data_IF_138943152702
#
_entry.id   IF_138943152702
#
_cell.length_a   1.000
_cell.length_b   1.000
_cell.length_c   1.000
_cell.angle_alpha   90.00
_cell.angle_beta   90.00
_cell.angle_gamma   90.00
#
_symmetry.space_group_name_H-M   'P 1'
#
loop_
_entity.id
_entity.type
_entity.pdbx_description
1 polymer ?
#
# COMPACT_ATOMS: atom_id res chain seq x y z
N UNK A 1 10.74 30.15 5.59
CA UNK A 1 9.87 29.27 5.74
C UNK A 1 9.65 28.56 4.60
N UNK A 2 10.89 27.43 4.82
CA UNK A 2 10.82 25.82 3.87
C UNK A 2 9.56 25.02 4.05
N UNK A 3 8.42 25.38 3.71
CA UNK A 3 7.07 24.57 4.13
C UNK A 3 7.46 22.87 3.56
N UNK A 4 7.39 21.76 4.50
CA UNK A 4 7.34 20.92 3.97
C UNK A 4 6.37 20.48 2.97
N UNK A 5 6.69 19.42 1.99
CA UNK A 5 6.13 18.97 0.28
C UNK A 5 4.92 18.22 1.24
N UNK A 6 3.60 18.82 0.61
CA UNK A 6 2.46 18.58 1.16
C UNK A 6 2.23 17.49 0.38
N UNK A 7 2.07 16.59 0.93
CA UNK A 7 1.79 15.29 0.12
C UNK A 7 0.43 15.25 -0.72
N UNK A 8 0.69 15.44 -1.59
CA UNK A 8 -0.64 15.86 -2.24
C UNK A 8 -1.55 14.32 -2.81
N UNK A 9 -3.13 14.55 -2.86
CA UNK A 9 -3.70 13.04 -3.44
C UNK A 9 -2.44 12.61 -4.38
N UNK A 10 -2.23 11.36 -4.78
CA UNK A 10 -1.50 10.87 -6.09
C UNK A 10 -2.82 10.96 -7.22
N UNK A 11 -2.66 11.60 -8.32
CA UNK A 11 -3.35 11.26 -9.49
C UNK A 11 -3.35 9.65 -10.22
N UNK A 12 -4.08 9.13 -10.57
CA UNK A 12 -6.11 9.49 -10.47
C UNK A 12 -6.12 8.85 -9.49
N UNK A 13 -5.63 8.97 -7.97
CA UNK A 13 -6.87 8.77 -7.20
C UNK A 13 -7.39 9.98 -6.48
N UNK A 14 -7.81 9.66 -5.48
CA UNK A 14 -8.95 10.87 -4.79
C UNK A 14 -8.59 10.17 -3.42
N UNK A 15 -8.50 11.32 -2.44
CA UNK A 15 -8.60 11.58 -1.40
C UNK A 15 -9.37 12.16 -0.17
N UNK A 16 -10.03 11.32 0.57
CA UNK A 16 -10.94 12.72 1.82
C UNK A 16 -10.89 11.75 2.66
N UNK A 17 -10.97 12.64 3.58
CA UNK A 17 -11.04 12.17 5.13
C UNK A 17 -10.29 11.04 5.69
N UNK A 18 -9.15 11.53 5.08
CA UNK A 18 -7.75 10.54 5.94
C UNK A 18 -7.53 8.87 5.00
N UNK A 19 -8.23 8.96 4.11
CA UNK A 19 -8.42 7.91 2.90
C UNK A 19 -8.45 8.22 1.39
N UNK A 20 -7.40 7.67 1.21
CA UNK A 20 -7.00 6.91 -0.38
C UNK A 20 -7.96 6.01 -1.08
N UNK A 21 -8.18 6.35 -2.16
CA UNK A 21 -9.35 5.29 -3.07
C UNK A 21 -8.55 5.13 -4.72
N UNK A 22 -8.11 4.47 -4.55
CA UNK A 22 -7.29 4.50 -6.10
C UNK A 22 -8.07 2.94 -7.05
N UNK A 23 -9.13 2.96 -7.19
CA UNK A 23 -9.99 1.57 -7.91
C UNK A 23 -9.84 1.74 -8.50
N UNK A 24 -10.08 0.42 -9.74
CA UNK A 24 -10.06 0.32 -11.00
C UNK A 24 -9.09 1.58 -12.50
N UNK A 25 -8.30 2.48 -11.66
CA UNK A 25 -8.01 3.56 -12.54
C UNK A 25 -6.93 3.51 -13.05
N UNK A 26 -6.37 1.84 -13.58
CA UNK A 26 -5.30 1.44 -13.97
C UNK A 26 -4.20 1.23 -13.70
N UNK A 27 -3.46 1.43 -12.52
CA UNK A 27 -2.08 1.70 -12.03
C UNK A 27 -1.57 0.39 -12.45
N UNK A 28 -0.36 1.01 -12.55
CA UNK A 28 0.95 -0.13 -12.78
C UNK A 28 1.60 0.08 -11.91
N UNK A 29 1.76 0.28 -10.62
CA UNK A 29 2.65 0.30 -9.33
C UNK A 29 1.93 1.36 -8.37
N UNK A 30 2.08 1.14 -7.08
CA UNK A 30 1.42 1.62 -5.60
C UNK A 30 2.02 3.09 -6.14
N UNK A 31 1.08 4.54 -5.62
CA UNK A 31 1.83 5.62 -5.54
C UNK A 31 3.48 5.50 -4.84
N UNK A 32 4.22 6.49 -4.75
CA UNK A 32 5.39 6.73 -3.77
C UNK A 32 5.22 7.94 -2.82
N UNK A 33 3.91 8.48 -2.66
CA UNK A 33 3.39 9.35 -1.90
C UNK A 33 2.18 9.48 -2.04
N UNK A 34 1.62 9.87 -0.34
CA UNK A 34 -0.10 9.42 -0.19
C UNK A 34 0.43 10.72 0.65
N UNK A 35 -1.17 11.27 0.88
CA UNK A 35 -1.46 12.41 2.25
C UNK A 35 -0.69 11.66 3.67
N UNK A 36 0.04 12.47 4.20
CA UNK A 36 0.69 11.72 5.97
C UNK A 36 -0.37 11.43 6.39
N UNK A 37 -1.60 11.65 6.55
CA UNK A 37 -2.86 11.74 7.80
C UNK A 37 -3.84 10.57 7.11
N UNK A 38 -3.08 10.09 5.76
CA UNK A 38 -4.06 8.60 5.27
C UNK A 38 -3.56 7.92 6.26
N UNK A 39 -4.95 6.87 6.87
CA UNK A 39 -5.26 5.76 7.86
C UNK A 39 -5.80 4.66 7.32
N UNK A 40 -5.63 4.93 5.98
CA UNK A 40 -7.09 3.88 5.03
C UNK A 40 -6.37 4.22 3.54
N UNK A 41 -6.12 2.82 3.11
CA UNK A 41 -6.02 2.89 1.35
C UNK A 41 -6.19 1.77 0.98
N UNK A 42 -7.28 1.95 -0.72
CA UNK A 42 -7.87 0.91 -1.15
C UNK A 42 -7.40 1.59 -2.54
N UNK A 43 -6.25 0.39 -2.58
CA UNK A 43 -5.66 0.06 -4.66
C UNK A 43 -6.18 -1.01 -4.99
N UNK A 44 -7.29 -1.19 -5.33
CA UNK A 44 -8.00 -2.42 -5.68
C UNK A 44 -8.50 -2.74 -6.95
N UNK A 45 -8.37 -3.39 -7.84
CA UNK A 45 -8.46 -3.48 -9.19
C UNK A 45 -7.84 -3.04 -10.47
N UNK A 46 -6.49 -2.98 -9.94
CA UNK A 46 -5.38 -2.03 -10.76
C UNK A 46 -4.74 -3.13 -11.29
N UNK A 47 -3.68 -2.92 -11.82
CA UNK A 47 -2.59 -3.77 -13.00
C UNK A 47 -1.22 -4.09 -12.08
N UNK A 48 -1.35 -4.01 -11.17
CA UNK A 48 -0.05 -3.43 -10.04
C UNK A 48 0.61 -5.40 -9.86
N UNK A 49 1.49 -5.63 -10.30
CA UNK A 49 2.37 -7.51 -10.53
C UNK A 49 3.03 -7.23 -10.08
N UNK A 50 3.90 -6.31 -9.13
CA UNK A 50 5.46 -6.40 -8.19
C UNK A 50 5.10 -5.71 -7.10
N UNK A 51 5.40 -5.54 -5.63
CA UNK A 51 6.06 -4.64 -4.62
C UNK A 51 7.44 -4.99 -4.34
N UNK A 52 7.58 -3.87 -4.63
CA UNK A 52 9.37 -3.88 -4.37
C UNK A 52 9.35 -3.25 -3.01
N UNK A 53 10.93 -3.42 -2.69
CA UNK A 53 11.13 -3.56 -1.35
C UNK A 53 11.03 -1.69 -1.34
N UNK A 54 10.63 -1.20 -0.08
CA UNK A 54 10.42 0.36 0.05
C UNK A 54 9.58 0.87 -0.12
N UNK A 55 8.41 0.20 -0.67
CA UNK A 55 7.03 0.58 -1.62
C UNK A 55 6.82 1.76 -0.91
N UNK A 56 6.27 1.43 0.79
CA UNK A 56 5.71 1.63 1.53
C UNK A 56 6.20 2.55 2.66
N UNK A 57 7.58 2.72 2.36
CA UNK A 57 8.47 3.23 3.43
C UNK A 57 7.91 4.82 4.32
N UNK A 58 7.04 5.45 3.39
CA UNK A 58 6.68 6.62 4.00
C UNK A 58 4.78 6.34 4.50
N UNK A 59 4.45 4.98 4.13
CA UNK A 59 3.18 5.18 5.05
C UNK A 59 2.74 4.97 6.15
N UNK A 60 3.51 5.17 7.53
CA UNK A 60 3.91 5.18 8.66
C UNK A 60 2.09 5.27 9.62
N UNK A 61 1.33 5.99 9.06
CA UNK A 61 -0.01 5.97 9.59
C UNK A 61 -1.07 4.65 9.26
N UNK A 62 -0.40 4.62 7.97
CA UNK A 62 -1.59 3.63 7.47
C UNK A 62 -1.74 2.09 8.00
N UNK A 63 -3.20 2.07 8.24
CA UNK A 63 -3.61 0.76 9.28
C UNK A 63 -4.25 -0.17 8.56
N UNK A 64 -4.80 0.57 7.28
CA UNK A 64 -5.64 -0.69 6.41
C UNK A 64 -5.33 0.02 5.08
N UNK A 65 -4.47 -2.12 4.90
CA UNK A 65 -4.44 -1.28 2.76
C UNK A 65 -4.88 -2.71 2.48
N UNK A 66 -5.61 -2.53 1.29
CA UNK A 66 -6.52 -3.13 0.50
C UNK A 66 -5.68 -3.07 -0.81
N UNK A 67 -5.26 -4.35 -1.57
CA UNK A 67 -4.82 -4.48 -2.28
C UNK A 67 -5.34 -5.64 -3.55
N UNK A 68 -6.80 -6.25 -3.27
CA UNK A 68 -7.32 -7.08 -3.54
C UNK A 68 -7.23 -6.95 -5.44
N UNK A 69 -8.27 -7.74 -5.99
CA UNK A 69 -7.94 -7.46 -7.50
C UNK A 69 -6.88 -6.81 -8.11
N UNK A 70 -5.87 -7.09 -7.96
CA UNK A 70 -4.33 -6.77 -8.85
C UNK A 70 -3.87 -8.37 -9.24
N UNK A 71 -3.09 -7.78 -10.51
CA UNK A 71 -1.74 -8.85 -10.86
C UNK A 71 -0.32 -9.36 -9.88
N UNK A 72 -0.93 -8.69 -8.54
CA UNK A 72 0.37 -9.00 -7.46
C UNK A 72 1.02 -10.45 -8.06
N UNK A 73 2.31 -10.80 -8.63
CA UNK A 73 2.72 -12.05 -8.79
C UNK A 73 3.98 -12.18 -7.91
N UNK A 74 4.66 -11.31 -7.39
CA UNK A 74 5.38 -11.29 -6.47
C UNK A 74 6.06 -10.19 -5.59
N UNK A 75 6.51 -10.12 -4.06
CA UNK A 75 6.67 -9.39 -3.38
C UNK A 75 7.72 -9.60 -2.71
N UNK A 76 9.15 -8.44 -2.94
CA UNK A 76 9.74 -8.36 -2.35
C UNK A 76 10.27 -8.40 -1.12
N UNK A 77 11.36 -8.85 -0.47
CA UNK A 77 11.42 -8.76 0.96
C UNK A 77 11.93 -7.45 1.15
N UNK A 78 11.18 -7.09 2.73
CA UNK A 78 11.14 -5.89 2.66
C UNK A 78 10.12 -5.02 2.10
N UNK A 79 9.51 -5.09 1.37
CA UNK A 79 8.19 -4.74 0.53
C UNK A 79 7.55 -3.88 1.73
N UNK A 80 7.23 -4.36 2.44
CA UNK A 80 5.96 -3.89 3.75
C UNK A 80 7.19 -3.24 4.65
N UNK A 81 8.30 -2.72 4.57
CA UNK A 81 9.05 -1.92 5.16
C UNK A 81 8.30 -0.34 5.07
N UNK A 82 8.01 -0.05 6.61
CA UNK A 82 7.52 1.02 7.05
C UNK A 82 5.99 1.32 7.62
N UNK A 83 5.17 0.25 7.27
CA UNK A 83 4.23 0.23 8.06
C UNK A 83 3.80 -0.05 9.49
N UNK A 84 4.22 0.66 10.13
CA UNK A 84 4.64 0.66 11.22
C UNK A 84 3.14 0.45 12.15
N UNK A 85 1.92 0.92 11.51
CA UNK A 85 0.88 0.91 12.11
C UNK A 85 -0.30 -0.18 11.13
N UNK A 86 0.17 -0.53 10.49
CA UNK A 86 -0.93 -1.49 9.39
C UNK A 86 -1.41 -2.80 10.23
N UNK A 87 -2.45 -3.04 11.07
CA UNK A 87 -3.54 -3.45 11.62
C UNK A 87 -3.85 -4.66 10.48
N UNK A 88 -4.26 -4.31 9.17
CA UNK A 88 -5.18 -5.11 8.07
C UNK A 88 -4.55 -5.45 6.66
N UNK A 89 -4.54 -6.19 5.88
CA UNK A 89 -3.86 -6.17 4.82
C UNK A 89 -4.88 -6.96 4.11
N UNK A 90 -5.07 -6.50 2.89
CA UNK A 90 -6.17 -7.64 1.87
C UNK A 90 -4.66 -8.05 0.75
N UNK A 91 -4.35 -9.05 0.39
CA UNK A 91 -3.74 -9.14 -1.09
C UNK A 91 -5.13 -10.26 -1.80
N UNK A 92 -5.72 -10.65 -1.57
CA UNK A 92 -6.44 -11.95 -2.36
C UNK A 92 -6.91 -11.09 -3.60
N UNK A 93 -7.34 -12.53 -4.38
CA UNK A 93 -7.43 -12.25 -5.81
C UNK A 93 -6.49 -11.63 -6.57
N UNK A 94 -5.36 -11.88 -6.18
CA UNK A 94 -4.08 -11.83 -6.41
C UNK A 94 -3.46 -12.84 -7.14
N UNK A 95 -2.14 -12.80 -8.13
CA UNK A 95 -1.89 -14.00 -8.44
C UNK A 95 0.31 -14.75 -7.49
N UNK A 96 -0.46 -14.53 -6.34
CA UNK A 96 0.86 -14.57 -5.49
C UNK A 96 0.55 -16.50 -6.01
N UNK A 97 2.06 -16.59 -6.10
CA UNK A 97 2.03 -18.54 -6.10
C UNK A 97 2.90 -18.87 -4.92
N UNK A 98 3.48 -17.82 -4.29
CA UNK A 98 4.66 -17.93 -3.16
C UNK A 98 4.61 -16.64 -2.42
N UNK A 99 4.65 -17.45 -1.08
CA UNK A 99 4.32 -16.46 -0.07
C UNK A 99 5.12 -17.02 0.69
N UNK A 100 6.60 -15.82 1.10
CA UNK A 100 7.89 -16.58 2.17
C UNK A 100 7.33 -16.24 3.65
N UNK A 101 8.06 -16.92 4.20
CA UNK A 101 7.69 -16.79 5.90
C UNK A 101 7.79 -15.45 6.26
N UNK A 102 9.28 -14.25 5.79
CA UNK A 102 9.56 -13.48 6.08
C UNK A 102 8.90 -12.63 5.35
N UNK A 103 7.87 -12.94 4.38
CA UNK A 103 7.30 -11.69 3.82
C UNK A 103 6.60 -10.69 4.31
N UNK A 104 6.34 -10.52 5.54
CA UNK A 104 5.51 -9.57 6.86
C UNK A 104 6.14 -9.29 7.97
N UNK A 105 7.03 -10.03 8.02
CA UNK A 105 8.25 -9.48 9.25
C UNK A 105 8.09 -8.35 9.52
N UNK A 106 7.61 -7.33 8.68
CA UNK A 106 7.99 -6.02 8.72
C UNK A 106 6.83 -5.08 9.18
N UNK A 107 6.03 -6.15 9.66
CA UNK A 107 4.33 -5.73 10.22
C UNK A 107 4.34 -6.30 11.48
N UNK A 108 4.37 -5.00 12.58
CA UNK A 108 4.63 -5.56 13.59
C UNK A 108 3.07 -5.46 14.55
N UNK A 109 2.38 -3.87 14.15
CA UNK A 109 0.90 -4.58 14.51
C UNK A 109 -0.01 -5.27 13.76
N UNK A 110 -0.02 -6.54 12.67
CA UNK A 110 -0.68 -7.05 11.43
C UNK A 110 -1.70 -8.06 12.71
N UNK A 111 -3.02 -7.66 12.77
CA UNK A 111 -4.12 -8.74 13.46
C UNK A 111 -4.98 -8.91 12.03
N UNK A 112 -4.83 -9.04 10.62
CA UNK A 112 -5.27 -9.63 9.72
C UNK A 112 -4.89 -9.60 8.39
N UNK A 113 -4.88 -10.36 7.87
CA UNK A 113 -4.11 -11.04 6.60
C UNK A 113 -5.10 -11.52 5.49
#
# INVERSE_FOLDING_TARGET
>A
LLGEPVHTCPTPCTCVLGQLYCQAVGLTSIPSSIPSDTTFAMISGNQIAFIQTDTFLTFRNLEKLILNANQIQNISSGAFCGLSALRRLDLSENLLTVVRGETFSDLPMLERL
#
